data_IF_726515513964
#
_entry.id   IF_726515513964
#
_cell.length_a   1.000
_cell.length_b   1.000
_cell.length_c   1.000
_cell.angle_alpha   90.00
_cell.angle_beta   90.00
_cell.angle_gamma   90.00
#
_symmetry.space_group_name_H-M   'P 1'
#
loop_
_entity.id
_entity.type
_entity.pdbx_description
1 polymer ?
#
# COMPACT_ATOMS: atom_id res chain seq x y z
N UNK A 1 11.01 25.60 6.70
CA UNK A 1 11.59 24.04 5.97
C UNK A 1 11.13 23.63 4.50
N UNK A 2 12.16 23.71 3.57
CA UNK A 2 11.23 22.94 2.09
C UNK A 2 10.87 21.84 2.15
N UNK A 3 10.04 21.02 1.71
CA UNK A 3 9.45 19.87 1.13
C UNK A 3 10.12 19.32 0.07
N UNK A 4 10.74 18.01 0.27
CA UNK A 4 11.16 17.24 -0.22
C UNK A 4 10.78 17.30 -1.78
N UNK A 5 11.66 17.45 -3.06
CA UNK A 5 11.46 17.81 -3.85
C UNK A 5 10.58 16.42 -4.54
N UNK A 6 10.90 15.06 -4.09
CA UNK A 6 10.11 13.72 -4.65
C UNK A 6 8.79 13.84 -3.82
N UNK A 7 8.33 14.81 -2.81
CA UNK A 7 7.18 14.48 -2.38
C UNK A 7 6.52 15.71 -2.63
N UNK A 8 7.11 17.22 -2.65
CA UNK A 8 6.39 18.34 -3.02
C UNK A 8 6.16 18.75 -4.46
N UNK A 9 5.35 18.18 -5.11
CA UNK A 9 5.02 17.56 -6.58
C UNK A 9 3.49 18.47 -6.61
N UNK A 10 3.38 19.75 -7.54
CA UNK A 10 2.06 20.32 -7.67
C UNK A 10 0.88 19.75 -8.13
N UNK A 11 -0.07 19.95 -7.40
CA UNK A 11 -1.25 18.55 -7.75
C UNK A 11 -1.03 17.02 -7.44
N UNK A 12 0.16 16.71 -6.84
CA UNK A 12 0.17 15.20 -7.02
C UNK A 12 -0.33 14.61 -5.38
N UNK A 13 -0.63 13.50 -5.20
CA UNK A 13 -1.57 13.28 -4.26
C UNK A 13 0.40 12.35 -3.43
N UNK A 14 0.52 13.16 -2.01
CA UNK A 14 1.88 13.26 -1.50
C UNK A 14 1.64 13.08 0.35
N UNK A 15 0.81 13.08 0.60
CA UNK A 15 0.53 12.73 1.98
C UNK A 15 -0.69 11.54 2.36
N UNK A 16 -0.73 10.55 3.30
CA UNK A 16 -2.03 9.88 3.49
C UNK A 16 -2.19 9.86 4.96
N UNK A 17 -2.82 9.78 5.70
CA UNK A 17 -3.04 9.14 6.80
C UNK A 17 -3.76 7.88 6.61
N UNK A 18 -3.10 6.73 6.86
CA UNK A 18 -3.79 5.15 7.24
C UNK A 18 -4.06 4.51 8.73
N UNK A 19 -5.62 4.57 8.49
CA UNK A 19 -6.33 4.01 9.62
C UNK A 19 -5.73 2.84 10.38
N UNK A 20 -5.27 2.88 11.46
CA UNK A 20 -4.57 1.77 12.23
C UNK A 20 -5.76 0.90 13.64
N UNK A 21 -5.23 0.01 13.86
CA UNK A 21 -6.03 -0.40 15.19
C UNK A 21 -4.52 -0.14 16.28
N UNK A 22 -3.36 -0.96 15.35
CA UNK A 22 -2.03 -0.62 16.34
C UNK A 22 -1.08 -0.39 15.30
N UNK A 23 -0.43 0.98 15.28
CA UNK A 23 -0.28 1.57 14.74
C UNK A 23 1.25 0.84 13.82
N UNK A 24 1.76 0.14 14.98
CA UNK A 24 3.22 -0.33 15.24
C UNK A 24 2.72 -1.49 14.00
N UNK A 25 2.03 -1.87 14.46
CA UNK A 25 1.95 -3.52 13.49
C UNK A 25 1.23 -3.45 12.07
N UNK A 26 0.72 -1.80 11.96
CA UNK A 26 0.57 -1.76 10.52
C UNK A 26 1.79 -1.34 10.17
N UNK A 27 2.67 -0.45 10.58
CA UNK A 27 3.88 -0.03 9.47
C UNK A 27 4.57 -1.40 9.91
N UNK A 28 4.94 -2.09 10.35
CA UNK A 28 5.43 -3.20 10.28
C UNK A 28 5.24 -4.18 8.53
N UNK A 29 3.87 -4.14 8.83
CA UNK A 29 2.86 -4.82 7.73
C UNK A 29 3.92 -3.56 6.21
N UNK A 30 3.15 -2.70 6.18
CA UNK A 30 3.93 -1.75 4.79
C UNK A 30 5.34 -2.40 4.82
N UNK A 31 6.12 -1.85 5.84
CA UNK A 31 7.28 -2.21 5.52
C UNK A 31 7.96 -3.69 5.28
N UNK A 32 7.58 -4.60 5.83
CA UNK A 32 7.47 -6.06 5.28
C UNK A 32 6.96 -6.65 3.87
N UNK A 33 6.15 -5.82 3.71
CA UNK A 33 4.90 -6.57 2.33
C UNK A 33 5.94 -5.60 1.23
N UNK A 34 5.65 -4.13 1.45
CA UNK A 34 6.18 -3.16 0.25
C UNK A 34 7.93 -2.49 0.63
N UNK A 35 8.17 -2.90 1.47
CA UNK A 35 9.81 -2.31 1.69
C UNK A 35 9.79 -0.79 1.91
N UNK A 36 8.36 -0.02 2.35
CA UNK A 36 8.60 0.94 2.50
C UNK A 36 9.36 1.54 3.83
N UNK A 37 10.09 2.42 3.58
CA UNK A 37 10.58 3.06 4.68
C UNK A 37 9.76 3.97 6.01
N UNK A 38 10.22 3.65 7.65
CA UNK A 38 9.86 4.09 8.65
C UNK A 38 10.03 5.34 9.03
N UNK A 39 9.67 6.12 8.97
CA UNK A 39 10.21 7.48 10.19
C UNK A 39 8.76 7.32 11.31
N UNK A 40 10.20 8.46 12.04
CA UNK A 40 9.48 9.22 13.27
C UNK A 40 9.35 7.94 14.41
N UNK A 41 8.51 8.17 15.65
CA UNK A 41 8.69 7.44 16.92
C UNK A 41 8.16 6.00 16.84
N UNK A 42 8.54 5.36 17.02
CA UNK A 42 8.25 3.51 17.23
C UNK A 42 6.61 3.32 17.28
N UNK A 43 6.22 4.14 18.33
CA UNK A 43 4.26 4.28 18.77
C UNK A 43 3.76 5.42 17.79
N UNK A 44 4.40 6.24 17.36
CA UNK A 44 3.61 7.31 16.15
C UNK A 44 4.28 7.13 15.02
N UNK A 45 4.14 5.87 14.16
CA UNK A 45 5.08 5.58 12.92
C UNK A 45 4.53 6.17 11.56
N UNK A 46 5.73 7.27 10.93
CA UNK A 46 4.81 7.60 9.48
C UNK A 46 6.21 6.99 8.56
N UNK A 47 6.23 6.68 7.51
CA UNK A 47 6.06 6.41 6.34
C UNK A 47 6.50 7.31 5.19
N UNK A 48 8.05 6.64 3.94
CA UNK A 48 7.71 7.00 3.23
C UNK A 48 7.66 5.54 2.07
N UNK A 49 6.42 6.02 0.96
CA UNK A 49 6.38 4.86 -0.04
C UNK A 49 7.56 4.44 -0.82
N UNK A 50 7.46 3.62 -1.45
CA UNK A 50 8.63 2.77 -2.00
C UNK A 50 9.37 3.91 -3.21
N UNK A 51 8.50 4.41 -3.51
CA UNK A 51 9.00 5.60 -4.45
C UNK A 51 9.36 6.89 -4.13
N UNK A 52 9.31 7.25 -2.43
CA UNK A 52 9.71 7.71 -1.94
C UNK A 52 8.41 9.59 -2.41
N UNK A 53 7.81 9.35 -3.22
CA UNK A 53 6.94 10.14 -3.49
C UNK A 53 5.76 10.58 -2.53
N UNK A 54 5.14 9.61 -2.00
CA UNK A 54 4.07 9.93 -1.06
C UNK A 54 4.83 9.31 0.41
N UNK A 55 4.00 10.48 1.19
CA UNK A 55 4.84 9.98 3.10
C UNK A 55 3.17 9.95 3.42
N UNK A 56 3.19 9.64 4.72
CA UNK A 56 2.05 9.55 5.65
C UNK A 56 2.43 9.43 7.41
N UNK A 57 1.58 8.62 7.66
CA UNK A 57 1.32 8.44 8.91
C UNK A 57 0.35 7.17 8.79
N UNK A 58 0.41 6.68 10.53
CA UNK A 58 -0.84 5.74 10.64
C UNK A 58 -1.19 6.51 11.95
N UNK A 59 -2.69 5.96 12.12
CA UNK A 59 -3.53 7.11 12.62
C UNK A 59 -4.75 5.89 13.59
N UNK A 60 -4.69 6.47 14.36
CA UNK A 60 -5.34 5.31 15.15
C UNK A 60 -6.78 5.95 15.89
N UNK A 61 -7.01 7.17 15.57
CA UNK A 61 -8.53 7.72 15.93
C UNK A 61 -9.48 8.08 14.77
N UNK A 62 -9.00 7.52 13.44
CA UNK A 62 -9.91 6.88 12.42
C UNK A 62 -9.89 5.38 12.29
N UNK A 63 -11.30 5.44 11.88
CA UNK A 63 -11.84 3.52 11.82
C UNK A 63 -11.50 3.32 9.89
N UNK A 64 -10.78 2.41 10.00
CA UNK A 64 -10.81 1.73 8.66
C UNK A 64 -12.01 1.79 7.66
N UNK A 65 -12.60 1.77 6.48
CA UNK A 65 -13.82 1.92 5.74
C UNK A 65 -13.73 0.73 5.00
N UNK A 66 -12.87 0.47 4.85
CA UNK A 66 -12.92 -1.34 4.20
C UNK A 66 -12.98 -1.28 3.26
N UNK A 67 -13.76 -2.06 1.82
CA UNK A 67 -13.92 -1.69 0.58
C UNK A 67 -14.68 -0.45 0.05
N UNK A 68 -14.74 0.31 0.99
CA UNK A 68 -16.31 1.34 0.50
C UNK A 68 -15.22 2.27 0.49
N UNK A 69 -15.09 3.15 0.80
CA UNK A 69 -13.75 3.97 0.76
C UNK A 69 -13.06 5.02 -0.46
N UNK A 70 -12.12 5.53 -0.39
CA UNK A 70 -11.37 5.36 -1.35
C UNK A 70 -10.18 4.34 -1.50
N UNK A 71 -10.01 4.16 -2.79
CA UNK A 71 -9.11 2.75 -2.90
C UNK A 71 -7.65 3.03 -3.66
N UNK A 72 -6.32 2.61 -2.33
CA UNK A 72 -5.28 3.04 -3.48
C UNK A 72 -5.19 1.82 -3.87
N UNK A 73 -3.88 2.01 -4.91
CA UNK A 73 -3.46 0.96 -5.75
C UNK A 73 -1.91 0.68 -5.87
N UNK A 74 -1.00 0.04 -5.56
CA UNK A 74 0.32 0.25 -5.50
C UNK A 74 0.76 -1.25 -6.36
N UNK A 75 1.40 -0.66 -7.31
CA UNK A 75 2.50 -1.19 -8.14
C UNK A 75 3.31 -1.97 -7.73
N UNK A 76 3.20 -3.26 -8.11
CA UNK A 76 4.07 -4.31 -7.79
C UNK A 76 4.45 -5.28 -8.86
N UNK A 77 5.62 -5.69 -8.31
CA UNK A 77 6.34 -6.76 -9.60
C UNK A 77 5.64 -8.21 -9.81
N UNK A 78 4.89 -8.70 -8.84
CA UNK A 78 4.32 -10.12 -8.83
C UNK A 78 3.43 -9.66 -8.08
N UNK A 79 2.04 -10.11 -8.38
CA UNK A 79 0.95 -9.64 -7.69
C UNK A 79 0.59 -10.92 -6.48
N UNK A 80 0.87 -12.52 -7.30
CA UNK A 80 0.79 -13.43 -6.28
C UNK A 80 2.30 -13.45 -5.69
N UNK A 81 2.91 -13.10 -5.50
CA UNK A 81 4.29 -13.15 -4.66
C UNK A 81 3.91 -12.01 -3.59
N UNK A 82 3.16 -11.06 -4.24
CA UNK A 82 2.97 -10.13 -2.63
C UNK A 82 1.91 -10.32 -2.30
N UNK A 83 0.53 -11.48 -2.62
CA UNK A 83 -0.26 -11.75 -1.61
C UNK A 83 0.26 -12.69 -0.85
N UNK A 84 0.94 -13.59 -1.45
CA UNK A 84 1.60 -14.39 0.00
C UNK A 84 2.55 -13.73 0.53
N UNK A 85 2.72 -12.39 0.80
CA UNK A 85 3.65 -11.70 1.20
C UNK A 85 2.62 -11.34 2.35
N UNK A 86 1.12 -10.92 2.13
CA UNK A 86 0.56 -10.00 2.72
C UNK A 86 -0.24 -10.88 3.23
N UNK A 87 -0.40 -12.24 3.41
CA UNK A 87 -1.06 -13.46 3.96
C UNK A 87 0.04 -13.35 5.27
N UNK A 88 1.65 -13.91 5.02
CA UNK A 88 2.58 -14.24 6.14
C UNK A 88 2.35 -12.61 7.04
N UNK A 89 2.15 -11.82 6.74
CA UNK A 89 2.35 -10.87 7.80
C UNK A 89 1.68 -9.80 7.82
N UNK A 90 0.09 -10.92 8.04
CA UNK A 90 -1.05 -10.28 8.70
C UNK A 90 -2.03 -9.73 7.71
N UNK A 91 -2.18 -9.71 6.42
CA UNK A 91 -3.36 -9.24 5.61
C UNK A 91 -4.17 -10.44 5.81
N UNK A 92 -4.53 -9.95 4.58
CA UNK A 92 -5.68 -10.79 4.37
C UNK A 92 -6.04 -10.57 2.54
N UNK A 93 -6.47 -11.59 1.53
CA UNK A 93 -6.80 -11.28 0.53
C UNK A 93 -8.04 -11.22 0.40
N UNK A 94 -8.69 -10.29 -0.14
CA UNK A 94 -10.14 -9.93 -0.36
C UNK A 94 -10.70 -10.00 -1.55
N UNK A 95 -9.70 -9.87 -2.69
CA UNK A 95 -10.51 -10.40 -3.94
C UNK A 95 -8.92 -10.91 -5.14
N UNK A 96 -9.20 -12.57 -5.42
CA UNK A 96 -8.12 -13.08 -5.65
C UNK A 96 -7.73 -12.38 -7.16
N UNK A 97 -6.48 -12.89 -7.51
CA UNK A 97 -6.40 -12.24 -8.67
C UNK A 97 -7.23 -12.25 -9.99
N UNK A 98 -7.57 -11.08 -10.81
CA UNK A 98 -8.02 -11.29 -11.91
C UNK A 98 -7.22 -10.54 -12.46
N UNK A 99 -8.05 -10.16 -13.86
CA UNK A 99 -7.49 -9.13 -15.35
C UNK A 99 -8.15 -8.31 -15.64
N UNK A 100 -7.47 -7.33 -15.51
CA UNK A 100 -8.23 -5.98 -16.03
C UNK A 100 -7.60 -6.08 -17.42
N UNK A 101 -7.97 -5.90 -18.11
CA UNK A 101 -7.43 -5.89 -19.65
C UNK A 101 -6.11 -6.13 -19.69
N UNK A 102 -5.43 -5.63 -19.73
CA UNK A 102 -3.81 -6.55 -19.92
C UNK A 102 -3.05 -6.25 -18.52
N UNK A 103 -4.09 -5.90 -17.27
CA UNK A 103 -3.43 -5.86 -15.88
C UNK A 103 -3.92 -6.75 -15.24
N UNK A 104 -2.98 -7.29 -14.26
CA UNK A 104 -3.23 -8.86 -13.46
C UNK A 104 -3.68 -7.88 -12.03
N UNK A 105 -4.42 -8.00 -11.21
CA UNK A 105 -5.06 -7.17 -10.17
C UNK A 105 -5.72 -7.70 -8.95
N UNK A 106 -5.45 -7.59 -7.63
CA UNK A 106 -5.76 -8.39 -6.84
C UNK A 106 -6.00 -7.14 -5.85
N UNK A 107 -7.00 -7.90 -4.73
CA UNK A 107 -7.45 -6.51 -3.48
C UNK A 107 -6.91 -7.66 -2.35
N UNK A 108 -6.55 -6.76 -1.19
CA UNK A 108 -6.30 -7.01 -0.19
C UNK A 108 -6.65 -6.41 1.21
N UNK A 109 -6.26 -6.76 2.29
CA UNK A 109 -6.69 -6.25 3.90
C UNK A 109 -5.53 -5.67 4.35
N UNK A 110 -5.30 -4.96 4.56
CA UNK A 110 -3.79 -5.07 6.07
C UNK A 110 -4.28 -5.14 7.57
N UNK A 111 -3.79 -5.10 8.27
CA UNK A 111 -3.74 -5.90 9.35
C UNK A 111 -5.23 -4.98 10.16
N UNK A 112 -5.26 -3.57 9.46
CA UNK A 112 -6.62 -2.84 10.49
C UNK A 112 -7.69 -3.40 9.32
N UNK A 113 -7.77 -3.53 8.71
CA UNK A 113 -8.92 -3.96 7.74
C UNK A 113 -9.12 -3.44 6.68
N UNK A 114 -8.19 -2.03 5.97
CA UNK A 114 -8.26 -1.09 5.48
C UNK A 114 -7.68 -1.93 3.77
N UNK A 115 -8.26 -1.62 2.57
CA UNK A 115 -8.71 -2.54 1.69
C UNK A 115 -7.98 -1.75 0.57
N UNK A 116 -6.61 -2.00 -0.03
CA UNK A 116 -6.24 -1.53 -0.93
C UNK A 116 -5.82 -2.53 -2.26
N UNK A 117 -5.84 -2.19 -2.93
CA UNK A 117 -4.96 -3.21 -4.15
C UNK A 117 -4.18 -3.17 -4.83
N UNK A 118 -3.84 -4.15 -5.62
CA UNK A 118 -2.07 -4.11 -6.06
C UNK A 118 -2.50 -4.67 -7.35
N UNK A 119 -1.34 -4.19 -8.25
CA UNK A 119 -1.57 -4.36 -9.59
C UNK A 119 0.05 -4.68 -10.52
N UNK A 120 -0.32 -5.66 -11.52
CA UNK A 120 1.35 -5.41 -12.24
C UNK A 120 0.95 -5.59 -14.02
N UNK A 121 1.29 -5.18 -14.84
CA UNK A 121 1.16 -5.78 -16.37
C UNK A 121 1.89 -7.01 -16.35
N UNK A 122 0.71 -8.18 -17.82
CA UNK A 122 1.37 -9.23 -17.83
C UNK A 122 1.89 -9.15 -18.69
N UNK A 123 2.69 -10.05 -18.64
CA UNK A 123 4.23 -9.97 -19.54
C UNK A 123 3.66 -10.57 -21.16
N UNK A 124 2.62 -11.69 -21.12
CA UNK A 124 2.75 -12.17 -22.33
C UNK A 124 1.55 -11.06 -23.27
N UNK A 125 1.25 -10.17 -22.17
CA UNK A 125 0.81 -9.15 -23.35
C UNK A 125 2.06 -8.11 -24.21
N UNK A 126 2.89 -8.53 -23.67
CA UNK A 126 3.64 -8.41 -23.85
C UNK A 126 3.83 -9.37 -24.51
N UNK A 127 3.44 -9.90 -24.45
CA UNK A 127 3.33 -9.96 -24.54
C UNK A 127 3.87 -10.32 -25.07
N UNK A 128 3.87 -10.75 -24.99
CA UNK A 128 4.10 -10.90 -25.14
C UNK A 128 5.03 -10.05 -25.55
N UNK A 129 5.46 -10.00 -25.12
CA UNK A 129 5.93 -9.34 -25.17
C UNK A 129 6.67 -9.79 -25.49
#
# INVERSE_FOLDING_TARGET
MAVDSLVGRIAGVSYLHIPARDAAASAGFYRDVFGWQLHGRPDEPGFSDGTGHVIGRWVTDQAAVGADGLRAYIYVADVDDTLDAVTTHGGQVVRPPYLEGTLRVALFADPAGNVLGIWQETSDSQGSR
#
